data_IF_599036842188
#
_entry.id   IF_599036842188
#
_cell.length_a   1.000
_cell.length_b   1.000
_cell.length_c   1.000
_cell.angle_alpha   90.00
_cell.angle_beta   90.00
_cell.angle_gamma   90.00
#
_symmetry.space_group_name_H-M   'P 1'
#
loop_
_entity.id
_entity.type
_entity.pdbx_description
1 polymer ?
#
# COMPACT_ATOMS: atom_id res chain seq x y z
N UNK A 1 -9.44 -35.02 31.57
CA UNK A 1 -9.71 -34.80 30.57
C UNK A 1 -8.67 -35.13 29.04
N UNK A 2 -8.23 -36.37 28.53
CA UNK A 2 -7.20 -36.39 27.53
C UNK A 2 -7.94 -36.37 26.69
N UNK A 3 -7.30 -35.77 24.97
CA UNK A 3 -7.73 -36.32 23.87
C UNK A 3 -6.23 -35.77 23.12
N UNK A 4 -5.15 -36.85 22.84
CA UNK A 4 -5.23 -37.82 21.73
C UNK A 4 -5.78 -37.28 20.38
N UNK A 5 -4.32 -36.95 19.63
CA UNK A 5 -3.93 -36.94 18.20
C UNK A 5 -5.03 -36.98 17.11
N UNK A 6 -4.60 -36.60 15.73
CA UNK A 6 -3.52 -37.30 15.08
C UNK A 6 -2.74 -35.98 14.31
N UNK A 7 -1.78 -35.55 13.94
CA UNK A 7 -0.64 -36.69 13.01
C UNK A 7 -0.57 -36.58 11.97
N UNK A 8 -0.02 -36.12 10.80
CA UNK A 8 -0.44 -35.78 9.62
C UNK A 8 1.43 -35.48 9.03
N UNK A 9 2.17 -36.15 8.57
CA UNK A 9 3.46 -35.94 7.98
C UNK A 9 3.00 -36.34 6.32
N UNK A 10 4.24 -36.21 5.60
CA UNK A 10 4.07 -36.42 4.34
C UNK A 10 3.82 -35.50 3.20
N UNK A 11 4.89 -34.76 2.62
CA UNK A 11 5.78 -35.58 1.45
C UNK A 11 6.78 -34.69 1.08
N UNK A 12 8.67 -35.53 1.39
CA UNK A 12 9.08 -34.70 0.42
C UNK A 12 9.62 -34.88 -1.49
N UNK A 13 10.09 -33.71 -2.13
CA UNK A 13 10.04 -33.43 -2.93
C UNK A 13 10.96 -32.93 -3.82
N UNK A 14 12.18 -34.00 -3.43
CA UNK A 14 13.60 -32.88 -4.63
C UNK A 14 13.80 -33.28 -6.04
N UNK A 15 13.50 -32.65 -6.55
CA UNK A 15 14.13 -32.94 -8.53
C UNK A 15 14.94 -31.99 -8.86
N UNK A 16 16.07 -32.11 -8.93
CA UNK A 16 17.14 -31.98 -10.29
C UNK A 16 17.11 -30.26 -10.88
N UNK A 17 18.65 -29.95 -10.58
CA UNK A 17 19.29 -29.51 -11.43
C UNK A 17 19.25 -28.61 -12.95
N UNK A 18 19.28 -27.59 -12.89
CA UNK A 18 19.37 -26.84 -14.51
C UNK A 18 20.55 -25.73 -14.73
N UNK A 19 21.70 -26.31 -15.30
CA UNK A 19 22.68 -25.27 -15.64
C UNK A 19 22.90 -24.93 -16.94
N UNK A 20 22.86 -23.38 -17.02
CA UNK A 20 22.69 -22.77 -18.81
C UNK A 20 22.70 -21.35 -18.61
N UNK A 21 24.61 -20.68 -18.67
CA UNK A 21 24.96 -20.68 -19.62
C UNK A 21 24.90 -19.05 -20.37
N UNK A 22 25.20 -18.03 -20.35
CA UNK A 22 26.02 -17.40 -21.42
C UNK A 22 25.21 -16.85 -22.34
N UNK A 23 24.89 -15.21 -22.90
CA UNK A 23 24.81 -15.15 -23.79
C UNK A 23 24.44 -12.98 -23.87
N UNK A 24 25.19 -12.55 -23.47
CA UNK A 24 24.86 -11.32 -23.88
C UNK A 24 25.37 -11.01 -25.43
N UNK A 25 25.23 -9.88 -25.57
CA UNK A 25 24.50 -8.49 -25.98
C UNK A 25 23.78 -8.20 -27.82
N UNK A 26 22.99 -8.11 -27.92
CA UNK A 26 22.79 -7.77 -29.51
C UNK A 26 21.58 -6.24 -29.75
N UNK A 27 23.00 -5.06 -29.42
CA UNK A 27 22.47 -3.48 -30.19
C UNK A 27 21.85 -4.01 -31.09
N UNK A 28 20.19 -3.22 -31.30
CA UNK A 28 19.58 -3.02 -32.78
C UNK A 28 19.67 -1.35 -33.09
N UNK A 29 20.22 -0.58 -33.66
CA UNK A 29 20.27 0.66 -34.18
C UNK A 29 19.06 1.11 -34.53
N UNK A 30 18.54 1.99 -34.75
CA UNK A 30 17.86 3.24 -35.56
C UNK A 30 16.70 2.32 -37.40
N UNK A 31 15.64 2.94 -36.62
CA UNK A 31 15.50 3.62 -38.31
C UNK A 31 14.84 4.94 -37.78
N UNK A 32 15.10 5.80 -37.62
CA UNK A 32 14.37 7.50 -38.31
C UNK A 32 13.36 7.19 -39.50
N UNK A 33 11.84 7.07 -38.76
CA UNK A 33 10.78 7.73 -39.96
C UNK A 33 10.22 9.21 -39.38
N UNK A 34 10.92 9.98 -39.51
CA UNK A 34 10.08 11.46 -39.37
C UNK A 34 8.82 11.31 -40.65
N UNK A 35 7.34 11.44 -39.57
CA UNK A 35 6.49 11.82 -41.11
C UNK A 35 5.94 13.03 -39.83
N UNK A 36 6.31 14.08 -39.87
CA UNK A 36 6.12 15.25 -39.32
C UNK A 36 4.98 15.72 -40.56
N UNK A 37 3.79 15.30 -39.75
CA UNK A 37 2.39 15.73 -39.47
C UNK A 37 2.08 16.68 -39.30
N UNK A 38 2.43 17.98 -39.68
CA UNK A 38 2.18 19.21 -39.10
C UNK A 38 0.65 19.75 -39.05
N UNK A 39 -0.02 19.17 -37.91
CA UNK A 39 -1.20 19.42 -37.55
C UNK A 39 -1.32 20.46 -37.52
N UNK A 40 -2.35 21.83 -38.25
CA UNK A 40 -2.24 22.71 -37.90
C UNK A 40 -3.56 23.09 -36.70
N UNK A 41 -3.00 22.94 -35.60
CA UNK A 41 -3.85 23.12 -33.83
C UNK A 41 -4.26 24.43 -34.16
N UNK A 42 -6.26 24.44 -34.28
CA UNK A 42 -6.60 25.49 -34.31
C UNK A 42 -6.84 25.75 -32.91
N UNK A 43 -6.70 27.15 -32.22
CA UNK A 43 -6.47 27.57 -31.42
C UNK A 43 -8.00 27.03 -30.35
N UNK A 44 -8.46 25.93 -30.61
CA UNK A 44 -9.85 25.85 -29.25
C UNK A 44 -9.63 25.54 -27.75
N UNK A 45 -10.72 26.15 -27.42
CA UNK A 45 -10.84 26.49 -25.91
C UNK A 45 -9.54 25.41 -25.15
N UNK A 46 -8.68 25.60 -24.64
CA UNK A 46 -7.91 25.11 -23.13
C UNK A 46 -8.76 24.59 -22.46
N UNK A 47 -9.21 22.91 -22.75
CA UNK A 47 -10.27 22.58 -21.33
C UNK A 47 -9.30 21.86 -20.36
N UNK A 48 -8.53 22.67 -19.62
CA UNK A 48 -7.89 22.41 -18.74
C UNK A 48 -8.90 21.47 -17.88
N UNK A 49 -8.01 19.71 -18.20
CA UNK A 49 -9.12 18.57 -17.74
C UNK A 49 -8.23 19.07 -16.23
N UNK A 50 -8.58 18.95 -15.29
CA UNK A 50 -8.35 18.40 -13.82
C UNK A 50 -7.94 16.78 -13.90
N UNK A 51 -6.20 16.79 -13.61
CA UNK A 51 -6.14 15.03 -14.04
C UNK A 51 -6.54 14.87 -12.43
N UNK A 52 -7.17 13.87 -12.01
CA UNK A 52 -7.42 13.49 -10.60
C UNK A 52 -6.44 12.05 -10.32
N UNK A 53 -5.28 12.51 -10.45
CA UNK A 53 -4.93 10.76 -10.39
C UNK A 53 -5.08 10.30 -8.83
N UNK A 54 -5.72 9.11 -8.51
CA UNK A 54 -6.21 8.27 -7.81
C UNK A 54 -4.74 7.09 -7.47
N UNK A 55 -4.20 7.71 -6.06
CA UNK A 55 -2.90 6.78 -6.04
C UNK A 55 -4.26 5.48 -4.68
N UNK A 56 -3.63 4.17 -5.51
CA UNK A 56 -4.34 3.43 -5.09
C UNK A 56 -3.09 2.49 -4.15
N UNK A 57 -3.20 2.32 -2.69
CA UNK A 57 -2.25 1.40 -1.75
C UNK A 57 -2.52 0.25 -1.36
N UNK A 58 -1.59 -0.83 -1.80
CA UNK A 58 -1.76 -2.71 -1.67
C UNK A 58 -1.59 -2.10 -0.72
N UNK A 59 -2.49 -2.64 0.20
CA UNK A 59 -2.35 -3.74 2.12
C UNK A 59 -2.66 -5.10 1.44
N UNK A 60 -2.04 -5.58 1.93
CA UNK A 60 -2.15 -7.54 1.68
C UNK A 60 -3.16 -7.86 2.69
N UNK A 61 -4.51 -8.77 2.33
CA UNK A 61 -5.86 -8.88 3.29
C UNK A 61 -5.12 -9.75 4.59
N UNK A 62 -4.00 -9.99 4.56
CA UNK A 62 -3.60 -11.14 5.74
C UNK A 62 -3.74 -10.25 6.92
N UNK A 63 -3.31 -9.08 6.89
CA UNK A 63 -2.82 -7.51 7.55
C UNK A 63 -3.43 -6.58 7.26
N UNK A 64 -4.73 -6.35 6.29
CA UNK A 64 -5.39 -5.51 6.67
C UNK A 64 -6.34 -5.37 7.80
N UNK A 65 -6.57 -6.60 8.81
CA UNK A 65 -7.42 -5.89 9.73
C UNK A 65 -6.87 -6.04 10.81
N UNK A 66 -5.47 -5.56 10.99
CA UNK A 66 -4.64 -5.05 12.23
C UNK A 66 -4.39 -3.71 11.90
N UNK A 67 -3.89 -3.26 10.53
CA UNK A 67 -3.62 -2.31 10.16
C UNK A 67 -4.44 -0.97 10.43
N UNK A 68 -6.20 -1.41 10.21
CA UNK A 68 -7.01 -0.49 10.30
C UNK A 68 -6.82 0.43 11.46
N UNK A 69 -6.66 -0.19 12.60
CA UNK A 69 -6.82 0.63 13.77
C UNK A 69 -6.03 2.32 14.12
N UNK A 70 -4.58 1.77 12.84
CA UNK A 70 -3.67 2.69 12.60
C UNK A 70 -4.12 3.47 11.83
N UNK A 71 -4.80 3.06 10.54
CA UNK A 71 -5.60 4.53 9.71
C UNK A 71 -6.52 4.90 10.64
N UNK A 72 -7.09 4.48 11.29
CA UNK A 72 -8.26 4.73 12.83
C UNK A 72 -7.38 6.48 13.34
N UNK A 73 -6.35 6.08 13.69
CA UNK A 73 -5.75 6.58 14.90
C UNK A 73 -5.01 7.93 13.79
N UNK A 74 -4.72 7.99 12.44
CA UNK A 74 -4.32 9.14 11.57
C UNK A 74 -5.43 9.68 11.08
N UNK A 75 -6.42 9.38 11.25
CA UNK A 75 -7.71 9.83 11.00
C UNK A 75 -8.42 10.79 12.13
N UNK A 76 -8.41 9.87 12.86
CA UNK A 76 -9.29 10.92 14.30
C UNK A 76 -8.46 12.06 14.50
N UNK A 77 -6.61 11.90 14.84
CA UNK A 77 -5.71 12.46 14.69
C UNK A 77 -5.74 13.93 13.86
N UNK A 78 -6.41 13.75 13.07
CA UNK A 78 -6.43 15.09 12.01
C UNK A 78 -7.91 15.95 12.41
N UNK A 79 -8.36 15.95 13.48
CA UNK A 79 -9.93 16.01 13.29
C UNK A 79 -10.87 15.51 12.28
N UNK A 80 -10.11 14.56 11.70
CA UNK A 80 -11.50 14.39 10.44
C UNK A 80 -12.86 14.05 10.78
N UNK A 81 -13.61 14.05 10.60
CA UNK A 81 -15.18 13.32 10.64
C UNK A 81 -15.57 12.46 9.82
N UNK A 82 -14.73 11.08 10.52
CA UNK A 82 -15.33 9.97 9.47
C UNK A 82 -16.73 9.83 10.03
N UNK A 83 -17.42 8.70 8.76
CA UNK A 83 -18.80 8.53 8.78
C UNK A 83 -18.69 7.32 8.90
N UNK A 84 -19.67 6.63 9.00
CA UNK A 84 -20.05 5.17 8.99
C UNK A 84 -21.54 5.14 8.98
N UNK A 85 -22.09 4.11 7.81
CA UNK A 85 -23.73 3.66 7.76
C UNK A 85 -24.43 5.25 7.47
N UNK A 86 -23.69 6.37 6.81
CA UNK A 86 -24.63 7.25 6.99
C UNK A 86 -24.32 8.46 8.19
N UNK A 87 -23.90 7.86 9.33
CA UNK A 87 -23.82 8.62 10.38
C UNK A 87 -22.53 9.21 11.06
N UNK A 88 -21.90 9.94 11.70
CA UNK A 88 -20.96 10.76 12.29
C UNK A 88 -20.23 9.53 13.15
N UNK A 89 -19.38 8.74 12.83
CA UNK A 89 -18.20 7.91 13.98
C UNK A 89 -17.76 9.16 15.21
N UNK A 90 -18.11 8.79 16.24
CA UNK A 90 -17.23 9.56 17.70
C UNK A 90 -15.67 8.73 17.24
N UNK A 91 -15.08 10.09 17.45
CA UNK A 91 -13.42 9.78 17.04
C UNK A 91 -13.33 8.64 17.96
N UNK A 92 -12.22 7.64 18.24
CA UNK A 92 -11.56 6.86 19.15
C UNK A 92 -10.35 7.26 19.67
N UNK A 93 -9.85 8.17 19.00
CA UNK A 93 -8.30 8.96 19.73
C UNK A 93 -8.56 10.68 19.15
N UNK A 94 -8.11 11.26 20.76
CA UNK A 94 -8.09 12.58 20.05
C UNK A 94 -7.24 13.47 19.17
N UNK A 95 -7.88 14.66 18.80
CA UNK A 95 -7.14 15.44 17.92
C UNK A 95 -5.54 15.08 18.01
N UNK A 96 -4.77 15.32 17.59
CA UNK A 96 -3.41 15.72 17.56
C UNK A 96 -2.78 14.56 18.00
N UNK A 97 -3.37 13.26 18.10
CA UNK A 97 -3.19 12.03 19.59
C UNK A 97 -1.89 11.54 18.63
N UNK A 98 -0.96 11.31 19.63
CA UNK A 98 0.17 10.24 19.02
C UNK A 98 -0.20 9.01 18.57
N UNK A 99 -0.11 8.32 17.17
CA UNK A 99 -0.36 7.17 17.06
C UNK A 99 0.93 6.15 16.34
N UNK A 100 1.81 6.71 17.51
CA UNK A 100 3.45 5.74 17.55
C UNK A 100 2.97 4.31 18.26
N UNK A 101 2.57 4.62 19.16
CA UNK A 101 1.95 3.56 19.56
C UNK A 101 1.08 2.11 18.98
N UNK A 102 0.04 3.11 18.17
CA UNK A 102 -0.79 1.77 17.35
C UNK A 102 -0.32 1.36 16.54
N UNK A 103 0.91 2.57 15.71
CA UNK A 103 1.91 1.78 14.21
C UNK A 103 2.63 0.55 15.31
N UNK A 104 3.08 0.61 16.38
CA UNK A 104 4.13 -0.27 16.86
C UNK A 104 3.05 -1.70 16.99
N UNK A 105 1.92 -1.08 17.72
CA UNK A 105 1.12 -2.65 17.49
C UNK A 105 0.89 -3.03 16.63
N UNK A 106 -0.07 -2.21 15.43
CA UNK A 106 0.14 -2.98 13.93
C UNK A 106 1.01 -3.53 13.47
N UNK A 107 2.42 -3.35 13.51
CA UNK A 107 3.57 -4.02 13.21
C UNK A 107 3.68 -5.13 13.98
N UNK A 108 3.76 -4.95 15.06
CA UNK A 108 3.70 -6.60 15.94
C UNK A 108 2.06 -7.49 15.38
N UNK A 109 1.26 -7.18 15.36
CA UNK A 109 0.16 -7.65 15.16
C UNK A 109 0.29 -8.45 13.44
N UNK A 110 0.60 -7.53 12.15
CA UNK A 110 0.79 -7.59 11.16
C UNK A 110 2.02 -8.84 10.91
N UNK A 111 3.39 -8.84 11.95
CA UNK A 111 4.10 -9.94 11.44
C UNK A 111 3.38 -11.26 11.95
N UNK A 112 2.44 -11.46 13.11
CA UNK A 112 2.11 -12.25 14.04
C UNK A 112 0.99 -12.70 12.54
N UNK A 113 0.43 -12.31 11.94
CA UNK A 113 -0.60 -12.62 10.86
C UNK A 113 0.21 -12.86 9.88
N UNK A 114 1.36 -12.73 9.52
CA UNK A 114 2.21 -13.47 7.94
C UNK A 114 2.90 -14.37 8.36
N UNK A 115 3.17 -14.80 9.59
CA UNK A 115 3.23 -15.67 10.21
C UNK A 115 2.69 -16.88 9.79
N UNK A 116 1.29 -16.90 10.63
CA UNK A 116 0.18 -17.92 10.39
C UNK A 116 0.32 -18.08 9.16
N UNK A 117 -0.44 -17.13 7.81
CA UNK A 117 0.02 -17.06 6.73
C UNK A 117 0.65 -17.97 6.47
N UNK A 118 1.92 -17.87 6.77
CA UNK A 118 3.17 -19.34 5.87
C UNK A 118 4.34 -18.37 5.65
N UNK A 119 3.98 -16.69 5.03
CA UNK A 119 5.38 -16.09 5.47
C UNK A 119 6.35 -16.58 6.65
N UNK A 120 7.64 -17.29 5.83
CA UNK A 120 8.53 -17.63 7.01
C UNK A 120 9.87 -16.71 7.06
N UNK A 121 10.00 -16.24 6.24
CA UNK A 121 11.07 -15.30 6.05
C UNK A 121 10.26 -13.91 6.52
N UNK A 122 11.41 -13.74 7.69
CA UNK A 122 11.36 -12.33 8.93
C UNK A 122 11.79 -11.06 7.83
N UNK A 123 12.74 -10.80 7.45
CA UNK A 123 12.98 -9.92 6.11
C UNK A 123 12.07 -9.32 5.48
N UNK A 124 11.56 -10.28 5.04
CA UNK A 124 9.98 -10.35 4.03
C UNK A 124 9.11 -9.96 4.23
N UNK A 125 8.63 -10.14 5.63
CA UNK A 125 7.41 -9.89 6.63
C UNK A 125 8.01 -8.01 6.84
N UNK A 126 9.03 -8.14 7.50
CA UNK A 126 9.08 -6.71 7.93
C UNK A 126 9.49 -5.58 6.58
N UNK A 127 10.09 -6.03 5.39
CA UNK A 127 9.59 -5.36 4.29
C UNK A 127 7.89 -4.90 3.93
N UNK A 128 7.28 -6.14 3.69
CA UNK A 128 5.93 -5.91 3.52
C UNK A 128 5.19 -4.78 4.73
N UNK A 129 5.68 -5.24 6.10
CA UNK A 129 5.07 -4.48 7.18
C UNK A 129 5.37 -3.21 6.96
N UNK A 130 6.24 -2.71 6.98
CA UNK A 130 7.13 -1.31 6.82
C UNK A 130 6.08 -0.65 5.47
N UNK A 131 6.70 -1.16 4.37
CA UNK A 131 6.20 -0.79 2.99
C UNK A 131 4.63 -0.63 3.05
N UNK A 132 4.02 -1.27 3.75
CA UNK A 132 1.91 -0.82 4.48
C UNK A 132 1.88 -0.10 4.86
N UNK A 133 3.02 -0.23 6.29
CA UNK A 133 2.67 1.41 6.99
C UNK A 133 2.92 2.59 6.89
N UNK A 134 4.28 2.51 6.11
CA UNK A 134 5.03 3.84 5.11
C UNK A 134 3.57 4.17 4.02
N UNK A 135 3.08 3.28 3.29
CA UNK A 135 2.52 3.49 2.19
C UNK A 135 1.28 4.30 2.92
N UNK A 136 0.63 4.11 3.91
CA UNK A 136 -0.74 4.38 4.73
C UNK A 136 -0.41 5.88 5.30
N UNK A 137 0.61 6.34 5.66
CA UNK A 137 1.46 6.82 6.51
C UNK A 137 1.48 8.42 5.11
N UNK A 138 2.15 7.98 3.63
CA UNK A 138 1.97 8.27 2.69
C UNK A 138 1.12 9.26 2.01
N UNK A 139 -0.25 8.12 2.22
CA UNK A 139 -1.30 8.46 1.55
C UNK A 139 -2.30 9.66 2.23
N UNK A 140 -1.81 9.31 4.09
CA UNK A 140 -2.47 10.50 4.41
C UNK A 140 -1.54 11.13 4.38
N UNK A 141 -0.53 11.96 4.23
CA UNK A 141 0.21 13.50 4.30
C UNK A 141 0.24 13.82 2.97
N UNK A 142 -0.16 13.23 2.08
CA UNK A 142 -0.55 13.85 1.15
C UNK A 142 -1.87 14.31 0.81
N UNK A 143 -2.87 14.38 1.72
CA UNK A 143 -3.75 15.52 1.88
C UNK A 143 -3.19 16.86 2.65
N UNK A 144 -1.91 17.68 2.24
CA UNK A 144 -2.30 18.91 2.49
C UNK A 144 -3.36 19.43 2.48
N UNK A 145 -4.31 20.48 2.71
CA UNK A 145 -5.36 20.85 2.81
C UNK A 145 -5.43 22.00 1.86
N UNK A 146 -6.31 21.74 1.35
CA UNK A 146 -6.73 23.73 0.58
C UNK A 146 -6.85 24.32 0.96
N UNK A 147 -5.47 25.24 1.46
CA UNK A 147 -5.92 26.97 2.17
C UNK A 147 -6.39 27.55 1.02
N UNK A 148 -7.79 27.41 1.46
CA UNK A 148 -8.84 27.81 0.87
C UNK A 148 -9.21 29.22 1.64
N UNK A 149 -8.09 29.94 2.44
CA UNK A 149 -8.28 30.86 3.22
C UNK A 149 -7.60 32.05 2.79
N UNK A 150 -8.09 32.38 1.78
CA UNK A 150 -8.09 33.81 1.36
C UNK A 150 -9.36 34.44 0.51
N UNK A 151 -10.36 34.78 1.89
CA UNK A 151 -10.68 35.89 1.74
C UNK A 151 -11.67 36.21 3.05
N UNK A 152 -11.25 36.73 4.36
CA UNK A 152 -12.03 38.32 4.24
C UNK A 152 -10.97 38.78 5.22
#
# INVERSE_FOLDING_TARGET
>A
MRLNGPGWRCVAGALLMGVGLAGAPAAVAQEASEAQATSEVEPGPVRIGTVTTTRSIAIPDEIAPVVFPYMSCLEDSRGAASYSDGRQRKPQYEEGADCTSVREKAARDADARLRRSGMRNRAERERVIEKALSDIEDLHDMHPGSPDEETR
#
